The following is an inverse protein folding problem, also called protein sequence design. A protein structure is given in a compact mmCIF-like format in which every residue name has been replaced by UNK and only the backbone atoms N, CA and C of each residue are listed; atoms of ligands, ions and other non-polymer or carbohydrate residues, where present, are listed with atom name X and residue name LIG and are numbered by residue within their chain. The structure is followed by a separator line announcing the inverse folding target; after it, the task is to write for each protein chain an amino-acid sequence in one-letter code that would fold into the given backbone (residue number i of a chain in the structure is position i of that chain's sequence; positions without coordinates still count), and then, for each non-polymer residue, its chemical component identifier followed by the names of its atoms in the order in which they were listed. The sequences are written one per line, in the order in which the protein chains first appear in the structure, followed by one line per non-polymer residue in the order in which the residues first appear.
data_IF_746345763322
#
_entry.id   IF_746345763322
#
_cell.length_a   1.000
_cell.length_b   1.000
_cell.length_c   1.000
_cell.angle_alpha   90.00
_cell.angle_beta   90.00
_cell.angle_gamma   90.00
#
_symmetry.space_group_name_H-M   'P 1'
#
loop_
_entity.id
_entity.type
_entity.pdbx_description
1 polymer ?
#
# COMPACT_ATOMS: atom_id res chain seq x y z
N UNK A 1 11.58 4.34 7.24
CA UNK A 1 11.95 3.35 6.49
C UNK A 1 12.36 4.29 4.97
N UNK A 2 13.44 3.73 4.25
CA UNK A 2 13.44 3.78 3.07
C UNK A 2 13.91 3.00 1.91
N UNK A 3 12.50 3.31 0.68
CA UNK A 3 12.54 2.97 -0.13
C UNK A 3 13.04 3.28 -1.60
N UNK A 4 14.14 2.22 -2.17
CA UNK A 4 14.34 2.51 -3.61
C UNK A 4 13.56 2.55 -4.75
N UNK A 5 12.99 3.15 -5.79
CA UNK A 5 12.39 2.92 -6.84
C UNK A 5 13.55 3.42 -8.31
N UNK A 6 13.87 2.15 -8.55
CA UNK A 6 15.06 2.33 -10.03
C UNK A 6 14.48 2.26 -11.06
N UNK A 7 14.20 3.18 -12.27
CA UNK A 7 13.45 3.26 -13.27
C UNK A 7 14.80 4.05 -14.20
N UNK A 8 14.59 4.86 -15.38
CA UNK A 8 15.11 5.27 -16.42
C UNK A 8 15.36 6.76 -16.06
N UNK A 9 15.08 7.32 -14.71
CA UNK A 9 15.16 8.74 -13.96
C UNK A 9 15.98 8.63 -12.84
N UNK A 10 16.44 9.87 -12.62
CA UNK A 10 17.09 10.01 -10.84
C UNK A 10 16.27 8.78 -9.74
N UNK A 11 17.33 8.53 -9.24
CA UNK A 11 16.62 7.33 -8.18
C UNK A 11 15.93 8.85 -7.11
N UNK A 12 14.59 7.95 -6.65
CA UNK A 12 13.47 8.20 -5.62
C UNK A 12 14.10 7.82 -4.37
N UNK A 13 14.11 8.74 -3.58
CA UNK A 13 14.00 7.72 -2.11
C UNK A 13 12.66 8.57 -1.62
N UNK A 14 11.78 7.48 -1.20
CA UNK A 14 10.55 7.52 -0.58
C UNK A 14 10.86 6.85 1.06
N UNK A 15 11.07 7.94 1.82
CA UNK A 15 10.82 7.70 3.27
C UNK A 15 9.80 7.80 3.64
N UNK A 16 9.56 6.77 4.40
CA UNK A 16 8.18 5.97 4.56
C UNK A 16 8.17 6.81 5.90
N UNK A 17 6.74 7.47 6.37
CA UNK A 17 6.73 7.74 7.96
C UNK A 17 6.27 6.82 8.78
N UNK A 18 5.40 5.45 8.31
CA UNK A 18 5.22 4.73 8.89
C UNK A 18 6.61 4.04 9.26
N UNK A 19 6.19 3.39 10.66
CA UNK A 19 7.07 2.61 11.52
C UNK A 19 7.19 1.33 11.02
N UNK A 20 8.80 0.30 10.84
CA UNK A 20 8.62 -0.94 10.31
C UNK A 20 7.82 -1.50 10.67
N UNK A 21 7.56 -2.18 11.97
CA UNK A 21 6.67 -2.93 12.52
C UNK A 21 5.53 -2.97 11.94
N UNK A 22 4.89 -2.03 12.20
CA UNK A 22 3.33 -1.29 11.66
C UNK A 22 3.48 -1.51 10.28
N UNK A 23 4.26 -1.45 9.03
CA UNK A 23 4.68 -1.95 7.46
C UNK A 23 4.86 -3.45 7.53
N UNK A 24 5.78 -3.93 8.41
CA UNK A 24 5.43 -5.44 7.90
C UNK A 24 3.96 -6.05 8.71
N UNK A 25 3.41 -5.84 9.59
CA UNK A 25 2.14 -6.16 9.72
C UNK A 25 1.24 -6.01 8.89
N UNK A 26 0.92 -4.70 8.63
CA UNK A 26 -0.16 -3.97 7.43
C UNK A 26 0.11 -5.16 5.66
N UNK A 27 1.63 -5.09 5.05
CA UNK A 27 2.26 -6.25 4.65
C UNK A 27 1.83 -7.74 4.59
N UNK A 28 1.99 -8.51 5.59
CA UNK A 28 1.35 -9.48 6.48
C UNK A 28 -0.04 -9.80 5.80
N UNK A 29 -1.13 -8.95 6.35
CA UNK A 29 -2.04 -8.40 6.07
C UNK A 29 -2.74 -8.57 4.52
N UNK A 30 -2.28 -7.76 3.90
CA UNK A 30 -2.41 -7.58 2.92
C UNK A 30 -2.61 -8.59 1.53
N UNK A 31 -1.13 -9.09 2.03
CA UNK A 31 -0.75 -9.71 0.56
C UNK A 31 -0.85 -11.02 0.36
N UNK A 32 -2.13 -11.69 1.08
CA UNK A 32 -2.60 -12.63 0.34
C UNK A 32 -4.25 -12.18 -0.31
N UNK A 33 -4.37 -10.81 -0.01
CA UNK A 33 -5.69 -10.69 -1.29
C UNK A 33 -4.70 -9.85 -2.35
N UNK A 34 -3.59 -10.04 -2.52
CA UNK A 34 -3.20 -9.11 -3.68
C UNK A 34 -2.97 -9.96 -5.19
N UNK A 35 -4.21 -10.61 -5.51
CA UNK A 35 -4.15 -11.86 -6.31
C UNK A 35 -3.40 -11.14 -8.21
N UNK A 36 -2.98 -11.37 -9.45
CA UNK A 36 -2.79 -11.35 -10.62
C UNK A 36 -5.03 -10.87 -10.99
N UNK A 37 -5.25 -11.83 -10.47
CA UNK A 37 -6.84 -11.96 -10.51
C UNK A 37 -7.62 -11.03 -10.19
N UNK A 38 -7.26 -10.47 -9.01
CA UNK A 38 -8.33 -9.69 -8.06
C UNK A 38 -7.40 -8.13 -8.77
N UNK A 39 -6.61 -8.18 -9.49
CA UNK A 39 -5.81 -6.97 -9.87
C UNK A 39 -6.41 -6.95 -11.14
N UNK A 40 -6.85 -7.67 -12.19
CA UNK A 40 -7.10 -7.40 -13.49
C UNK A 40 -8.81 -7.18 -13.07
N UNK A 41 -9.77 -7.87 -12.50
CA UNK A 41 -10.94 -7.29 -12.46
C UNK A 41 -10.87 -6.16 -12.31
N UNK A 42 -10.29 -4.94 -11.51
CA UNK A 42 -10.11 -4.08 -11.01
C UNK A 42 -10.10 -3.06 -12.32
N UNK A 43 -9.26 -3.20 -13.42
CA UNK A 43 -8.53 -3.29 -14.46
C UNK A 43 -10.31 -3.19 -15.15
N UNK A 44 -10.36 -4.18 -15.75
CA UNK A 44 -11.42 -4.90 -16.65
C UNK A 44 -12.96 -3.46 -15.72
N UNK A 45 -12.91 -3.19 -14.89
CA UNK A 45 -13.92 -2.19 -14.33
C UNK A 45 -13.67 -0.47 -14.45
N UNK A 46 -12.53 -0.61 -15.11
CA UNK A 46 -11.86 0.73 -14.52
C UNK A 46 -11.87 1.36 -13.32
N UNK A 47 -11.71 0.61 -12.38
CA UNK A 47 -11.21 1.31 -11.01
C UNK A 47 -10.14 1.91 -11.04
N UNK A 48 -10.04 2.79 -10.37
CA UNK A 48 -8.54 3.20 -10.47
C UNK A 48 -7.85 2.42 -9.19
N UNK A 49 -6.22 2.43 -9.35
CA UNK A 49 -5.32 2.04 -8.51
C UNK A 49 -5.36 2.54 -7.12
N UNK A 50 -5.59 3.60 -6.59
CA UNK A 50 -6.27 3.62 -5.50
C UNK A 50 -6.85 3.27 -4.95
N UNK A 51 -8.28 2.86 -5.60
CA UNK A 51 -9.49 2.15 -5.43
C UNK A 51 -8.97 1.03 -4.61
N UNK A 52 -8.10 0.22 -5.45
CA UNK A 52 -7.54 -1.12 -5.59
C UNK A 52 -6.86 -1.22 -4.11
N UNK A 53 -6.10 -0.50 -4.06
CA UNK A 53 -5.12 -0.68 -2.56
C UNK A 53 -5.84 -0.48 -1.46
N UNK A 54 -6.51 0.42 -1.25
CA UNK A 54 -7.08 0.45 -0.03
C UNK A 54 -8.42 -0.43 -0.05
N UNK A 55 -9.12 -0.97 -0.92
CA UNK A 55 -10.02 -2.41 -0.91
C UNK A 55 -9.05 -3.39 -0.51
N UNK A 56 -8.20 -3.57 -0.66
CA UNK A 56 -7.24 -4.89 -0.54
C UNK A 56 -6.95 -4.37 0.72
N UNK A 57 -6.48 -3.42 1.64
CA UNK A 57 -6.21 -3.03 2.98
C UNK A 57 -7.59 -3.04 3.65
N UNK A 58 -9.50 -2.59 3.29
CA UNK A 58 -10.55 -3.13 3.75
C UNK A 58 -10.07 -4.35 3.66
N UNK A 59 -10.26 -5.56 2.91
CA UNK A 59 -10.48 -6.88 2.76
C UNK A 59 -9.74 -7.57 4.06
N UNK A 60 -8.56 -7.08 3.98
CA UNK A 60 -7.50 -7.70 5.48
C UNK A 60 -7.99 -7.51 6.34
N UNK A 61 -9.14 -6.70 6.39
CA UNK A 61 -9.23 -6.30 7.82
C UNK A 61 -8.64 -5.90 8.81
N UNK A 62 -7.03 -5.17 8.44
CA UNK A 62 -6.11 -4.38 9.08
C UNK A 62 -6.54 -3.04 9.73
N UNK A 63 -6.55 -2.78 10.72
CA UNK A 63 -7.15 -1.59 11.45
C UNK A 63 -5.81 -0.46 11.43
N UNK A 64 -6.10 0.63 10.38
CA UNK A 64 -5.16 1.29 10.62
C UNK A 64 -5.39 2.74 11.84
N UNK A 65 -6.88 2.76 12.35
CA UNK A 65 -7.19 3.30 12.58
C UNK A 65 -5.77 3.96 14.10
N UNK A 66 -5.37 3.26 14.91
CA UNK A 66 -4.58 3.61 15.55
C UNK A 66 -3.19 4.06 14.71
N UNK A 67 -3.34 4.00 13.65
CA UNK A 67 -1.69 4.54 12.95
C UNK A 67 -1.84 6.15 12.77
N UNK A 68 -3.28 6.50 12.57
CA UNK A 68 -3.21 7.96 12.42
C UNK A 68 -2.59 9.23 13.80
N UNK A 69 -2.62 8.29 14.86
CA UNK A 69 -1.49 9.47 15.65
C UNK A 69 -0.15 9.80 15.55
N UNK A 70 -0.19 9.44 13.99
CA UNK A 70 1.30 10.12 13.28
C UNK A 70 1.32 9.66 11.69
N UNK A 71 0.10 8.81 11.45
CA UNK A 71 0.02 9.26 10.31
C UNK A 71 -1.54 9.96 9.36
N UNK A 72 -1.00 10.09 8.04
CA UNK A 72 -2.52 10.41 7.05
C UNK A 72 -2.38 9.69 6.30
N UNK A 73 -3.65 9.80 5.51
CA UNK A 73 -4.30 9.27 4.35
C UNK A 73 -2.95 8.68 3.29
N UNK A 74 -2.14 10.03 2.99
CA UNK A 74 -1.03 10.26 2.31
C UNK A 74 0.10 9.10 2.11
N UNK A 75 0.39 9.36 3.80
CA UNK A 75 1.52 8.13 4.42
C UNK A 75 0.95 6.79 3.94
N UNK A 76 -0.24 6.60 4.68
CA UNK A 76 -0.93 5.00 4.47
C UNK A 76 -1.09 4.79 2.87
N UNK A 77 -1.72 5.46 1.99
CA UNK A 77 -1.46 5.21 0.64
C UNK A 77 -0.20 4.80 0.20
N UNK A 78 0.49 5.61 0.29
CA UNK A 78 2.20 5.16 -0.13
C UNK A 78 2.40 4.08 0.73
N UNK A 79 2.31 3.78 1.34
CA UNK A 79 2.88 2.62 1.96
C UNK A 79 1.86 1.07 0.97
N UNK A 80 0.75 1.79 1.31
CA UNK A 80 -0.06 0.49 0.32
C UNK A 80 0.17 0.84 -1.07
N UNK A 81 0.71 1.20 -1.88
CA UNK A 81 1.15 1.60 -2.95
C UNK A 81 2.77 0.51 -3.19
N UNK A 82 3.41 0.26 -1.82
CA UNK A 82 4.56 -0.49 -2.22
C UNK A 82 4.18 -1.81 -1.93
N UNK A 83 3.33 -2.21 -0.89
CA UNK A 83 2.84 -3.29 -0.59
C UNK A 83 2.10 -4.04 -1.67
N UNK A 84 1.17 -3.20 -2.43
CA UNK A 84 0.52 -3.97 -3.69
C UNK A 84 1.23 -3.72 -4.95
N UNK A 85 1.81 -2.75 -5.48
CA UNK A 85 2.57 -2.23 -6.62
C UNK A 85 4.06 -2.60 -6.51
#
# INVERSE_FOLDING_TARGET
MEIIETGNGPTKYYRLKIKKEHYITMAKAIDPHVTSETRQVYRDKGLSKKRFRWDMLWKSGFDVSPLYDYLNDNHIDTALKHIVE
#
